data_IF_761386514583
#
_entry.id   IF_761386514583
#
_cell.length_a   1.000
_cell.length_b   1.000
_cell.length_c   1.000
_cell.angle_alpha   90.00
_cell.angle_beta   90.00
_cell.angle_gamma   90.00
#
_symmetry.space_group_name_H-M   'P 1'
#
loop_
_entity.id
_entity.type
_entity.pdbx_description
1 polymer ?
#
# COMPACT_ATOMS: atom_id res chain seq x y z
N UNK A 1 23.99 18.50 -28.58
CA UNK A 1 23.75 18.53 -26.82
C UNK A 1 24.01 17.22 -26.59
N UNK A 2 24.77 17.18 -25.03
CA UNK A 2 24.92 15.79 -24.59
C UNK A 2 23.94 15.20 -23.67
N UNK A 3 23.22 14.22 -23.59
CA UNK A 3 22.40 13.66 -23.39
C UNK A 3 23.22 12.96 -21.52
N UNK A 4 22.36 13.35 -20.37
CA UNK A 4 23.33 12.69 -19.75
C UNK A 4 22.76 11.29 -19.29
N UNK A 5 23.43 10.35 -18.86
CA UNK A 5 23.18 9.20 -19.00
C UNK A 5 23.08 9.10 -17.19
N UNK A 6 21.99 7.79 -17.06
CA UNK A 6 21.51 7.18 -14.88
C UNK A 6 22.56 6.22 -15.33
N UNK A 7 23.72 6.44 -14.48
CA UNK A 7 24.46 5.07 -14.11
C UNK A 7 23.29 4.18 -12.63
N UNK A 8 22.96 3.73 -13.25
CA UNK A 8 22.46 2.50 -12.18
C UNK A 8 23.65 1.53 -11.66
N UNK A 9 23.34 1.86 -10.58
CA UNK A 9 24.49 1.42 -9.56
C UNK A 9 24.48 -0.50 -10.04
N UNK A 10 25.93 -1.52 -10.27
CA UNK A 10 25.37 -2.33 -10.89
C UNK A 10 25.47 -3.43 -9.26
N UNK A 11 24.64 -3.71 -8.53
CA UNK A 11 24.77 -4.53 -7.16
C UNK A 11 24.39 -5.57 -7.58
N UNK A 12 26.04 -6.03 -6.93
CA UNK A 12 26.47 -7.52 -7.15
C UNK A 12 25.76 -8.21 -5.78
N UNK A 13 24.41 -8.78 -6.19
CA UNK A 13 23.72 -9.52 -5.66
C UNK A 13 24.20 -10.11 -4.61
N UNK A 14 25.08 -10.51 -3.30
CA UNK A 14 25.57 -11.33 -2.57
C UNK A 14 24.20 -11.92 -1.97
N UNK A 15 23.61 -13.20 -2.32
CA UNK A 15 22.67 -13.70 -2.01
C UNK A 15 22.68 -14.33 -0.38
N UNK A 16 22.01 -13.46 0.31
CA UNK A 16 22.41 -13.39 1.85
C UNK A 16 20.58 -13.75 1.36
N UNK A 17 20.05 -14.71 1.90
CA UNK A 17 18.67 -14.90 1.94
C UNK A 17 18.43 -14.51 3.47
N UNK A 18 18.88 -13.18 3.92
CA UNK A 18 18.41 -12.36 5.26
C UNK A 18 17.02 -12.66 5.45
N UNK A 19 16.79 -13.44 6.65
CA UNK A 19 15.20 -13.16 6.95
C UNK A 19 14.62 -11.86 7.10
N UNK A 20 15.56 -11.17 7.98
CA UNK A 20 15.08 -9.94 7.57
C UNK A 20 14.57 -9.20 6.65
N UNK A 21 15.10 -9.07 5.53
CA UNK A 21 15.01 -8.88 4.09
C UNK A 21 13.47 -9.26 3.71
N UNK A 22 13.11 -10.55 4.11
CA UNK A 22 11.94 -10.84 4.11
C UNK A 22 10.66 -10.58 4.81
N UNK A 23 10.99 -10.03 6.01
CA UNK A 23 10.26 -9.51 6.76
C UNK A 23 9.78 -7.95 6.47
N UNK A 24 10.92 -7.39 5.99
CA UNK A 24 10.28 -5.99 5.48
C UNK A 24 9.68 -6.29 4.28
N UNK A 25 10.30 -6.69 3.40
CA UNK A 25 9.20 -7.05 2.47
C UNK A 25 7.85 -7.12 2.66
N UNK A 26 7.68 -8.27 3.17
CA UNK A 26 6.25 -8.78 3.58
C UNK A 26 5.39 -7.88 4.27
N UNK A 27 5.76 -6.70 5.11
CA UNK A 27 5.64 -5.60 5.99
C UNK A 27 5.20 -4.76 5.15
N UNK A 28 5.76 -4.16 3.96
CA UNK A 28 5.77 -3.08 2.93
C UNK A 28 4.64 -3.20 1.88
N UNK A 29 4.38 -4.47 1.85
CA UNK A 29 3.41 -5.09 1.04
C UNK A 29 2.21 -5.15 1.45
N UNK A 30 2.40 -5.24 2.53
CA UNK A 30 0.67 -5.25 3.43
C UNK A 30 0.20 -3.99 3.94
N UNK A 31 1.39 -3.21 4.32
CA UNK A 31 1.55 -2.05 4.47
C UNK A 31 0.77 -1.03 3.14
N UNK A 32 1.45 -0.85 2.32
CA UNK A 32 0.96 -0.83 0.89
C UNK A 32 -0.60 -1.42 0.72
N UNK A 33 -0.87 -2.51 0.69
CA UNK A 33 -2.31 -2.99 0.67
C UNK A 33 -2.98 -2.36 1.41
N UNK A 34 -2.89 -1.98 3.01
CA UNK A 34 -3.81 -1.32 3.91
C UNK A 34 -4.04 0.22 3.22
N UNK A 35 -2.78 0.48 2.92
CA UNK A 35 -3.09 2.06 2.34
C UNK A 35 -3.70 2.15 0.69
N UNK A 36 -4.00 1.50 0.43
CA UNK A 36 -4.92 1.05 -1.15
C UNK A 36 -6.20 1.06 -0.67
N UNK A 37 -6.85 1.28 0.98
CA UNK A 37 -8.36 1.27 0.97
C UNK A 37 -8.69 2.88 0.95
N UNK A 38 -9.93 2.95 0.91
CA UNK A 38 -10.21 4.63 1.30
C UNK A 38 -11.46 4.95 1.83
N UNK A 39 -11.72 5.47 3.22
CA UNK A 39 -12.76 5.33 3.66
C UNK A 39 -13.24 6.94 3.14
N UNK A 40 -14.74 6.09 3.00
CA UNK A 40 -15.89 7.51 2.67
C UNK A 40 -16.95 7.81 3.43
N UNK A 41 -16.91 8.84 4.35
CA UNK A 41 -18.15 9.07 4.95
C UNK A 41 -19.39 9.46 4.09
N UNK A 42 -20.65 9.12 4.04
CA UNK A 42 -21.58 9.31 3.87
C UNK A 42 -22.40 9.97 4.81
N UNK A 43 -23.29 11.43 4.44
CA UNK A 43 -24.32 11.34 5.25
C UNK A 43 -23.59 11.59 7.08
N UNK A 44 -22.74 11.74 7.22
CA UNK A 44 -22.36 11.70 8.83
C UNK A 44 -23.32 10.09 9.24
N UNK A 45 -23.99 9.27 8.59
CA UNK A 45 -24.65 8.22 9.07
C UNK A 45 -23.81 6.92 8.81
N UNK A 46 -23.00 6.34 7.57
CA UNK A 46 -22.56 5.68 7.28
C UNK A 46 -20.81 6.25 6.92
N UNK A 47 -19.69 4.84 6.83
CA UNK A 47 -18.55 4.69 6.12
C UNK A 47 -18.63 3.31 5.34
N UNK A 48 -18.14 3.92 4.03
CA UNK A 48 -17.90 2.61 3.56
C UNK A 48 -16.50 2.57 3.26
N UNK A 49 -15.97 1.48 2.71
CA UNK A 49 -14.47 0.96 2.74
C UNK A 49 -14.41 0.68 1.41
N UNK A 50 -13.42 1.35 0.33
CA UNK A 50 -13.27 0.89 -0.63
C UNK A 50 -11.78 0.85 -1.08
N UNK A 51 -11.94 -0.18 -2.04
CA UNK A 51 -10.61 -0.85 -2.92
C UNK A 51 -10.09 -0.04 -3.67
N UNK A 52 -8.84 -0.21 -4.40
CA UNK A 52 -8.31 0.69 -5.43
C UNK A 52 -8.73 0.57 -6.80
N UNK A 53 -9.53 -0.65 -6.78
CA UNK A 53 -10.62 -0.56 -8.27
C UNK A 53 -12.05 -0.15 -8.01
N UNK A 54 -12.34 0.59 -6.40
CA UNK A 54 -13.61 0.92 -6.56
C UNK A 54 -14.66 0.06 -6.03
N UNK A 55 -14.14 -1.07 -5.72
CA UNK A 55 -14.74 -1.77 -5.20
C UNK A 55 -15.17 -1.84 -3.09
N UNK A 56 -16.42 -1.82 -3.10
CA UNK A 56 -16.77 -1.48 -1.42
C UNK A 56 -16.43 -2.94 -0.59
N UNK A 57 -15.16 -2.73 -0.03
CA UNK A 57 -14.86 -3.83 0.76
C UNK A 57 -15.87 -3.95 2.69
N UNK A 58 -16.05 -2.78 2.73
CA UNK A 58 -16.84 -2.69 4.10
C UNK A 58 -17.64 -1.67 4.38
N UNK A 59 -19.17 -1.79 5.08
CA UNK A 59 -19.97 -0.72 4.90
C UNK A 59 -19.60 -0.99 6.53
N UNK A 60 -20.19 0.53 7.39
CA UNK A 60 -20.31 0.71 8.91
C UNK A 60 -21.33 1.75 9.28
N UNK A 61 -22.13 1.64 9.73
CA UNK A 61 -22.95 2.65 10.27
C UNK A 61 -22.55 2.86 11.27
N UNK A 62 -22.98 4.34 11.23
CA UNK A 62 -22.78 5.25 12.89
C UNK A 62 -23.94 5.11 13.48
N UNK A 63 -24.12 4.52 14.88
CA UNK A 63 -25.13 4.32 15.49
C UNK A 63 -25.28 5.74 16.31
N UNK A 64 -25.77 6.42 15.99
CA UNK A 64 -26.41 7.80 16.34
C UNK A 64 -26.69 7.27 17.82
N UNK A 65 -26.23 8.13 18.95
CA UNK A 65 -26.08 7.94 20.50
C UNK A 65 -28.19 7.97 20.38
#
# INVERSE_FOLDING_TARGET
MSLSEIIVPQISVVPTEDQRQDKLRKAYIASRKACSLTDIELNRSRVLVIDEHGRVVKCAFAVEH
#
